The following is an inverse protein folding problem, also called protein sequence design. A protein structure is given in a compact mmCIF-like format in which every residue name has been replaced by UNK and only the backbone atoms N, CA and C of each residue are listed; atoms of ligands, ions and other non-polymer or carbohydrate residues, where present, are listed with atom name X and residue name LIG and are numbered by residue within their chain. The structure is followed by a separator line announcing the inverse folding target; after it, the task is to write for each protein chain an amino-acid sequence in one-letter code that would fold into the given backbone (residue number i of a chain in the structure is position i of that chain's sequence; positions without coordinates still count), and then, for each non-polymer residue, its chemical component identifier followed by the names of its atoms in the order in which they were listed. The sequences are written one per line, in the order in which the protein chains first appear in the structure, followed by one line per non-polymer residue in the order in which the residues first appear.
data_IF_672920555571
#
_entry.id   IF_672920555571
#
_cell.length_a   1.000
_cell.length_b   1.000
_cell.length_c   1.000
_cell.angle_alpha   90.00
_cell.angle_beta   90.00
_cell.angle_gamma   90.00
#
_symmetry.space_group_name_H-M   'P 1'
#
loop_
_entity.id
_entity.type
_entity.pdbx_description
1 polymer ?
#
# COMPACT_ATOMS: atom_id res chain seq x y z
N UNK A 1 32.21 -3.31 -4.78
CA UNK A 1 32.40 -1.91 -4.18
C UNK A 1 31.57 -1.04 -3.90
N UNK A 2 30.98 -0.63 -2.46
CA UNK A 2 29.84 0.32 -2.10
C UNK A 2 30.42 1.44 -2.18
N UNK A 3 29.37 2.78 -2.94
CA UNK A 3 29.80 3.86 -3.51
C UNK A 3 30.27 4.49 -2.37
N UNK A 4 31.18 5.43 -2.07
CA UNK A 4 31.55 6.46 -1.22
C UNK A 4 30.71 7.20 -0.77
N UNK A 5 29.25 7.47 -1.68
CA UNK A 5 28.17 8.25 -1.80
C UNK A 5 26.95 7.69 -2.29
N UNK A 6 26.00 7.79 -2.02
CA UNK A 6 24.65 7.25 -2.53
C UNK A 6 23.62 8.90 -3.09
N UNK A 7 23.38 9.10 -4.33
CA UNK A 7 23.10 9.90 -4.75
C UNK A 7 21.06 9.67 -4.43
N UNK A 8 20.39 10.65 -4.40
CA UNK A 8 18.66 10.28 -4.34
C UNK A 8 18.31 11.07 -5.01
N UNK A 9 17.15 11.23 -5.48
CA UNK A 9 16.31 12.39 -6.15
C UNK A 9 16.42 13.14 -5.29
N UNK A 10 15.96 14.97 -5.86
CA UNK A 10 16.30 15.85 -5.16
C UNK A 10 15.13 15.76 -3.87
N UNK A 11 14.86 16.32 -2.78
CA UNK A 11 13.59 17.01 -2.26
C UNK A 11 13.60 18.62 -2.47
N UNK A 12 12.22 19.18 -3.22
CA UNK A 12 12.60 20.53 -3.32
C UNK A 12 13.55 21.32 -3.98
N UNK A 13 14.48 22.31 -3.63
CA UNK A 13 15.76 22.61 -3.88
C UNK A 13 16.79 22.18 -2.96
N UNK A 14 16.53 20.51 -2.28
CA UNK A 14 17.84 20.19 -1.54
C UNK A 14 18.44 18.68 -2.12
N UNK A 15 19.72 18.70 -2.43
CA UNK A 15 20.01 17.67 -3.15
C UNK A 15 19.72 16.55 -1.89
N UNK A 16 19.72 15.25 -1.82
CA UNK A 16 19.72 13.96 -1.00
C UNK A 16 20.89 13.27 -1.25
N UNK A 17 22.21 13.13 -0.15
CA UNK A 17 23.17 12.19 -0.50
C UNK A 17 23.17 11.30 0.79
N UNK A 18 23.60 10.78 0.74
CA UNK A 18 24.04 9.36 1.96
C UNK A 18 25.10 8.79 1.80
N UNK A 19 25.98 8.83 2.83
CA UNK A 19 27.39 8.40 3.14
C UNK A 19 27.53 8.28 4.74
N UNK A 20 29.23 7.65 4.64
CA UNK A 20 29.43 7.07 5.55
C UNK A 20 29.92 8.25 7.04
N UNK A 21 29.83 9.40 6.46
CA UNK A 21 31.04 10.88 7.20
C UNK A 21 30.55 10.86 9.01
N UNK A 22 29.11 10.61 9.21
CA UNK A 22 28.67 10.75 10.38
C UNK A 22 27.96 12.04 10.34
N UNK A 23 27.44 12.60 9.91
CA UNK A 23 26.31 13.97 9.77
C UNK A 23 25.23 13.35 10.33
N UNK A 24 24.53 14.08 9.87
CA UNK A 24 23.27 13.12 10.52
C UNK A 24 22.92 11.53 10.04
N UNK A 25 22.67 11.36 11.28
CA UNK A 25 22.92 9.23 11.31
C UNK A 25 20.95 9.23 11.45
N UNK A 26 20.73 7.88 11.02
CA UNK A 26 19.63 7.65 10.65
C UNK A 26 19.56 5.99 10.53
N UNK A 27 18.45 5.15 10.94
CA UNK A 27 18.67 3.26 11.25
C UNK A 27 17.66 3.73 9.80
N UNK A 28 17.18 4.38 9.56
CA UNK A 28 16.28 4.05 8.53
C UNK A 28 16.08 4.85 6.93
N UNK A 29 17.46 4.69 6.70
CA UNK A 29 18.13 5.43 5.40
C UNK A 29 17.32 4.93 4.08
N UNK A 30 17.31 3.08 4.47
CA UNK A 30 16.28 2.56 3.40
C UNK A 30 15.29 2.81 2.55
N UNK A 31 14.38 3.87 3.35
CA UNK A 31 13.33 4.72 3.18
C UNK A 31 13.35 5.47 2.09
N UNK A 32 14.83 6.22 1.71
CA UNK A 32 15.14 6.70 0.75
C UNK A 32 15.12 5.85 -0.44
N UNK A 33 15.26 4.73 -0.50
CA UNK A 33 15.09 3.39 -1.38
C UNK A 33 13.57 3.40 -2.11
N UNK A 34 12.95 3.22 -0.84
CA UNK A 34 11.44 3.00 -1.02
C UNK A 34 10.75 4.17 -1.24
N UNK A 35 11.04 5.87 -1.51
CA UNK A 35 10.90 6.67 -2.26
C UNK A 35 10.86 6.58 -3.48
N UNK A 36 12.17 6.17 -4.20
CA UNK A 36 12.29 6.23 -5.02
C UNK A 36 11.70 4.79 -6.00
N UNK A 37 11.39 3.80 -5.63
CA UNK A 37 10.74 3.09 -6.04
C UNK A 37 8.73 3.15 -6.34
N UNK A 38 8.04 4.10 -4.95
CA UNK A 38 7.06 4.54 -4.63
C UNK A 38 7.28 5.58 -6.09
N UNK A 39 7.96 6.26 -6.31
CA UNK A 39 7.61 7.47 -7.56
C UNK A 39 7.68 6.73 -8.87
N UNK A 40 8.45 5.38 -8.89
CA UNK A 40 8.15 4.91 -9.96
C UNK A 40 6.63 4.36 -10.22
N UNK A 41 6.42 3.69 -9.59
CA UNK A 41 4.98 3.33 -9.57
C UNK A 41 3.74 4.44 -8.76
N UNK A 42 4.10 5.30 -8.53
CA UNK A 42 2.78 5.74 -7.12
C UNK A 42 1.88 5.43 -7.27
N UNK A 43 2.67 3.99 -6.03
CA UNK A 43 1.21 3.63 -5.70
C UNK A 43 0.74 3.97 -3.93
N UNK A 44 1.36 4.71 -3.04
CA UNK A 44 0.75 5.84 -1.89
C UNK A 44 0.28 6.82 -2.66
N UNK A 45 0.39 7.75 -3.87
CA UNK A 45 -0.30 8.55 -4.65
C UNK A 45 -1.68 8.47 -4.86
N UNK A 46 -1.77 7.05 -5.63
CA UNK A 46 -2.76 6.50 -6.33
C UNK A 46 -3.47 6.03 -5.10
N UNK A 47 -3.25 5.34 -3.97
CA UNK A 47 -4.10 4.93 -2.67
C UNK A 47 -4.72 6.30 -2.25
N UNK A 48 -4.37 7.28 -2.44
CA UNK A 48 -4.87 8.64 -1.79
C UNK A 48 -5.78 9.32 -2.55
N UNK A 49 -6.21 8.59 -3.74
CA UNK A 49 -7.09 8.86 -4.55
C UNK A 49 -8.34 8.48 -4.91
N UNK A 50 -8.30 6.86 -3.65
CA UNK A 50 -9.76 6.21 -3.13
C UNK A 50 -9.75 6.61 -2.06
N UNK A 51 -9.43 6.97 -1.43
CA UNK A 51 -9.66 7.33 0.13
C UNK A 51 -10.28 8.63 0.21
N UNK A 52 -11.39 8.82 0.82
CA UNK A 52 -12.13 9.90 1.05
C UNK A 52 -11.72 10.84 2.25
N UNK A 53 -11.45 12.00 2.15
CA UNK A 53 -11.15 13.05 2.94
C UNK A 53 -11.99 14.10 2.95
N UNK A 54 -12.71 13.49 3.92
CA UNK A 54 -13.79 14.44 4.41
C UNK A 54 -13.64 15.47 5.41
N UNK A 55 -11.93 15.82 6.00
CA UNK A 55 -11.51 16.91 6.83
C UNK A 55 -11.72 17.91 6.18
N UNK A 56 -12.29 19.67 6.84
CA UNK A 56 -12.22 20.52 6.17
C UNK A 56 -10.81 21.06 5.45
N UNK A 57 -10.46 21.38 3.75
CA UNK A 57 -8.98 21.38 3.74
C UNK A 57 -8.44 22.51 4.21
N UNK A 58 -9.07 23.86 4.32
CA UNK A 58 -8.53 24.90 5.35
C UNK A 58 -8.02 24.87 6.70
N UNK A 59 -8.14 23.98 6.81
CA UNK A 59 -7.57 23.52 8.15
C UNK A 59 -6.45 22.06 8.30
N UNK A 60 -6.38 21.45 7.09
CA UNK A 60 -5.50 20.72 6.74
C UNK A 60 -4.33 20.64 7.04
N UNK A 61 -3.28 20.82 8.18
CA UNK A 61 -2.07 20.68 8.17
C UNK A 61 -1.39 19.45 7.42
N UNK A 62 -1.73 17.81 7.37
CA UNK A 62 -0.84 17.14 6.71
C UNK A 62 -1.67 16.56 5.47
N UNK A 63 -1.30 16.64 4.61
CA UNK A 63 -1.97 16.34 3.39
C UNK A 63 -2.71 14.63 3.49
N UNK A 64 -3.33 14.06 3.12
CA UNK A 64 -3.96 12.72 2.96
C UNK A 64 -2.52 11.73 3.00
N UNK A 65 -2.24 11.76 0.72
CA UNK A 65 -0.95 11.34 0.70
C UNK A 65 0.16 11.21 1.70
N UNK A 66 0.54 12.40 2.21
CA UNK A 66 1.79 12.60 3.03
C UNK A 66 2.03 11.50 3.98
N UNK A 67 0.45 11.38 4.70
CA UNK A 67 0.17 10.68 5.95
C UNK A 67 0.23 9.27 5.30
N UNK A 68 -0.61 8.63 4.36
CA UNK A 68 -0.79 7.89 3.83
C UNK A 68 1.22 6.74 3.69
N UNK A 69 1.85 7.87 2.75
CA UNK A 69 3.18 7.14 2.32
C UNK A 69 3.78 7.26 3.77
N UNK A 70 3.68 8.53 4.84
CA UNK A 70 4.21 8.18 6.14
C UNK A 70 3.86 6.44 6.68
N UNK A 71 2.54 5.80 6.55
CA UNK A 71 2.51 4.89 6.96
C UNK A 71 2.63 3.55 6.51
N UNK A 72 2.75 3.40 5.25
CA UNK A 72 3.21 2.36 4.62
C UNK A 72 4.74 2.56 4.60
N UNK A 73 5.78 3.92 4.48
CA UNK A 73 6.91 3.84 4.68
C UNK A 73 7.42 2.96 6.09
N UNK A 74 6.35 3.37 7.45
CA UNK A 74 6.65 3.58 8.82
C UNK A 74 6.20 1.71 8.98
N UNK A 75 5.50 1.06 8.24
CA UNK A 75 5.22 -0.33 7.87
C UNK A 75 6.24 -0.82 7.76
N UNK A 76 6.77 -1.02 6.39
CA UNK A 76 7.71 -1.68 5.93
C UNK A 76 9.33 -1.29 6.53
N UNK A 77 9.26 -0.06 7.86
CA UNK A 77 10.44 0.05 8.63
C UNK A 77 10.36 -0.82 9.66
N UNK A 78 9.36 -1.46 9.52
CA UNK A 78 9.00 -2.57 11.47
C UNK A 78 8.07 -1.58 12.37
N UNK A 79 7.31 -0.20 11.96
CA UNK A 79 6.97 0.78 12.90
C UNK A 79 5.26 0.79 12.70
N UNK A 80 4.59 -0.59 12.82
CA UNK A 80 3.17 -1.07 12.59
C UNK A 80 2.31 -0.19 13.87
N UNK A 81 2.73 -0.55 15.14
CA UNK A 81 1.59 0.38 15.92
C UNK A 81 1.17 1.42 16.40
N UNK A 82 1.47 2.63 15.79
CA UNK A 82 2.02 3.99 15.69
C UNK A 82 2.80 4.52 16.84
N UNK A 83 3.18 3.94 17.54
CA UNK A 83 3.04 4.83 18.63
C UNK A 83 4.79 5.37 18.48
N UNK A 84 5.64 4.58 17.97
CA UNK A 84 6.59 5.36 16.72
C UNK A 84 6.98 6.81 16.81
N UNK A 85 5.51 6.62 15.92
CA UNK A 85 5.39 8.14 15.55
C UNK A 85 5.24 9.02 15.48
N UNK A 86 5.39 8.89 17.08
CA UNK A 86 5.14 10.45 18.18
C UNK A 86 6.89 11.14 17.60
N UNK A 87 7.66 10.01 17.74
CA UNK A 87 9.44 10.58 17.52
C UNK A 87 9.94 10.48 16.21
N UNK A 88 9.25 9.58 15.16
CA UNK A 88 9.43 9.31 13.86
C UNK A 88 9.03 10.49 13.29
N UNK A 89 8.06 11.31 13.35
CA UNK A 89 7.50 12.43 12.86
C UNK A 89 8.82 13.80 12.44
N UNK A 90 9.99 13.73 13.26
CA UNK A 90 10.73 14.68 13.76
C UNK A 90 12.17 13.81 12.75
N UNK A 91 11.88 12.77 12.06
CA UNK A 91 12.80 11.98 11.52
C UNK A 91 13.33 12.99 10.25
N UNK A 92 14.50 13.49 10.08
CA UNK A 92 14.46 14.12 8.79
C UNK A 92 14.59 12.78 7.82
N UNK A 93 14.48 11.57 7.95
CA UNK A 93 14.84 10.43 6.94
C UNK A 93 13.82 10.11 6.23
N UNK A 94 12.68 10.09 7.27
CA UNK A 94 11.57 9.63 6.59
C UNK A 94 10.87 10.92 6.27
N UNK A 95 10.84 11.87 7.07
CA UNK A 95 10.53 14.15 6.33
C UNK A 95 10.64 13.85 4.56
N UNK A 96 11.52 12.84 4.63
CA UNK A 96 12.88 13.24 3.19
C UNK A 96 12.13 11.97 2.29
N UNK A 97 11.93 10.96 2.89
CA UNK A 97 10.93 9.81 2.26
C UNK A 97 10.00 10.07 1.52
N UNK A 98 8.96 10.71 2.65
CA UNK A 98 7.68 11.52 2.23
C UNK A 98 7.53 12.24 1.61
N UNK A 99 8.67 13.32 1.07
CA UNK A 99 8.63 14.25 0.78
C UNK A 99 8.34 15.56 0.92
N UNK A 100 8.11 15.22 2.28
CA UNK A 100 8.19 16.50 3.20
C UNK A 100 9.29 17.19 3.66
N UNK A 101 9.04 18.76 4.23
CA UNK A 101 10.42 19.34 4.70
C UNK A 101 10.33 19.96 5.95
N UNK A 102 9.06 19.53 6.53
CA UNK A 102 8.27 19.95 7.95
C UNK A 102 8.39 18.47 8.83
N UNK A 103 7.54 19.01 10.43
CA UNK A 103 7.37 17.77 11.42
C UNK A 103 5.70 17.07 10.30
N UNK A 104 6.32 15.98 10.42
CA UNK A 104 4.87 14.82 9.80
C UNK A 104 3.77 14.53 11.20
N UNK A 105 2.73 13.83 10.46
CA UNK A 105 1.75 13.36 11.47
C UNK A 105 2.51 13.01 12.43
N UNK A 106 1.83 13.36 13.46
CA UNK A 106 1.97 12.61 14.95
C UNK A 106 0.61 11.17 15.42
N UNK A 107 1.01 10.39 16.07
CA UNK A 107 0.02 9.07 15.77
C UNK A 107 -1.44 9.02 16.76
N UNK A 108 -2.10 9.95 16.73
CA UNK A 108 -3.20 10.52 16.95
C UNK A 108 -4.07 10.64 15.77
N UNK A 109 -2.96 11.36 14.65
CA UNK A 109 -3.61 12.38 13.43
C UNK A 109 -3.51 10.86 12.63
N UNK A 110 -2.60 9.80 12.82
CA UNK A 110 -2.65 8.68 11.96
C UNK A 110 -3.60 7.69 12.23
N UNK A 111 -3.75 7.61 13.21
CA UNK A 111 -4.28 6.54 14.01
C UNK A 111 -5.91 6.92 13.32
N UNK A 112 -6.21 8.45 13.84
CA UNK A 112 -8.03 8.85 13.21
C UNK A 112 -8.19 8.68 11.30
N UNK A 113 -6.74 8.99 10.63
CA UNK A 113 -6.49 8.54 9.29
C UNK A 113 -7.08 7.57 9.16
N UNK A 114 -6.37 5.85 9.34
CA UNK A 114 -6.81 5.15 9.43
C UNK A 114 -8.66 4.91 9.83
N UNK A 115 -8.42 5.26 11.04
CA UNK A 115 -9.87 4.66 11.52
C UNK A 115 -11.33 5.48 10.14
N UNK A 116 -10.84 6.00 9.47
CA UNK A 116 -11.57 6.33 8.68
C UNK A 116 -11.89 5.84 7.25
N UNK A 117 -11.18 4.79 7.00
CA UNK A 117 -11.03 3.85 5.99
C UNK A 117 -12.10 3.48 5.72
N UNK A 118 -13.04 3.62 5.01
CA UNK A 118 -14.29 2.19 4.82
C UNK A 118 -14.17 0.76 4.04
N UNK A 119 -15.18 0.06 4.27
CA UNK A 119 -15.08 -1.24 3.23
C UNK A 119 -14.60 -0.39 1.54
N UNK A 120 -15.86 0.25 1.43
CA UNK A 120 -15.86 0.78 -0.19
C UNK A 120 -14.46 1.27 -0.42
N UNK A 121 -13.60 1.86 0.40
CA UNK A 121 -12.11 2.19 0.18
C UNK A 121 -11.46 1.30 0.22
N UNK A 122 -11.53 0.03 0.72
CA UNK A 122 -10.54 -1.35 0.67
C UNK A 122 -10.93 -1.36 -0.24
N UNK A 123 -12.26 -1.77 -1.14
CA UNK A 123 -12.40 -2.60 -2.37
C UNK A 123 -11.74 -1.62 -3.07
N UNK A 124 -11.74 -0.18 -3.72
CA UNK A 124 -10.98 0.25 -4.42
C UNK A 124 -9.60 0.48 -4.51
N UNK A 125 -8.59 0.02 -3.20
CA UNK A 125 -7.24 -0.25 -2.91
C UNK A 125 -7.18 -1.70 -3.49
N UNK A 126 -7.74 -2.65 -3.72
CA UNK A 126 -7.66 -3.74 -4.37
C UNK A 126 -7.74 -3.60 -5.79
N UNK A 127 -8.33 -3.16 -6.39
CA UNK A 127 -8.54 -2.83 -7.91
C UNK A 127 -7.92 -1.78 -8.08
N UNK A 128 -7.17 -0.93 -7.68
CA UNK A 128 -5.96 -0.14 -7.92
C UNK A 128 -4.63 -1.41 -7.86
N UNK A 129 -4.34 -1.94 -7.02
CA UNK A 129 -3.57 -3.22 -7.26
C UNK A 129 -3.57 -4.21 -8.30
N UNK A 130 -4.82 -4.30 -8.75
CA UNK A 130 -4.99 -5.15 -9.76
C UNK A 130 -4.49 -4.15 -11.37
N UNK A 131 -4.99 -2.94 -11.21
CA UNK A 131 -4.94 -1.93 -12.47
C UNK A 131 -3.14 -2.08 -12.36
N UNK A 132 -2.71 -1.93 -11.19
CA UNK A 132 -1.26 -1.53 -11.15
C UNK A 132 -0.58 -3.08 -11.44
N UNK A 133 -1.12 -4.23 -11.47
CA UNK A 133 -0.78 -5.58 -11.85
C UNK A 133 -0.97 -5.16 -13.52
N UNK A 134 -1.65 -5.39 -14.27
CA UNK A 134 -1.93 -5.41 -15.50
C UNK A 134 -1.00 -3.57 -16.51
N UNK A 135 -0.89 -3.21 -15.47
CA UNK A 135 -0.10 -1.96 -16.47
C UNK A 135 1.58 -2.51 -16.07
N UNK A 136 1.84 -3.81 -15.14
CA UNK A 136 3.48 -3.96 -15.56
C UNK A 136 3.51 -5.23 -16.47
N UNK A 137 2.43 -5.51 -17.42
CA UNK A 137 2.42 -6.33 -18.10
C UNK A 137 2.36 -5.63 -19.87
N UNK A 138 3.47 -5.19 -20.43
CA UNK A 138 3.22 -4.89 -21.73
C UNK A 138 2.27 -5.36 -22.69
N UNK A 139 1.88 -7.23 -22.77
CA UNK A 139 0.69 -7.94 -23.36
C UNK A 139 -0.01 -8.69 -22.11
N UNK A 140 -1.06 -8.77 -22.72
CA UNK A 140 -1.97 -9.85 -21.47
C UNK A 140 -1.18 -11.15 -21.88
N UNK A 141 -0.63 -11.44 -20.79
CA UNK A 141 -0.12 -12.84 -20.72
C UNK A 141 -0.77 -14.19 -21.06
N UNK A 142 -0.85 -14.92 -21.71
CA UNK A 142 -1.48 -16.59 -22.20
C UNK A 142 -2.15 -17.12 -20.84
N UNK A 143 -1.32 -16.96 -19.82
CA UNK A 143 -1.74 -17.89 -18.56
C UNK A 143 -1.19 -16.75 -16.81
N UNK A 144 -2.52 -17.33 -16.30
CA UNK A 144 -1.96 -16.63 -14.87
C UNK A 144 -2.71 -17.73 -13.85
N UNK A 145 -0.89 -17.76 -13.22
CA UNK A 145 -1.25 -18.64 -12.06
C UNK A 145 -1.42 -17.72 -10.90
N UNK A 146 -2.48 -17.94 -9.99
CA UNK A 146 -2.85 -17.40 -8.56
C UNK A 146 -2.93 -18.50 -7.41
N UNK A 147 -2.32 -17.71 -6.57
CA UNK A 147 -2.06 -18.28 -5.11
C UNK A 147 -2.99 -17.99 -4.21
N UNK A 148 -3.69 -19.13 -3.56
CA UNK A 148 -4.60 -18.32 -2.40
C UNK A 148 -3.83 -19.08 -1.08
N UNK A 149 -3.56 -18.57 -0.54
CA UNK A 149 -2.99 -18.46 0.90
C UNK A 149 -3.68 -17.57 1.72
N UNK A 150 -3.85 -18.85 2.79
CA UNK A 150 -4.06 -18.28 4.20
C UNK A 150 -2.92 -18.41 4.95
N UNK A 151 -2.23 -17.02 6.01
CA UNK A 151 -1.98 -17.07 7.37
C UNK A 151 -2.03 -16.74 8.11
N UNK A 152 -1.62 -17.20 9.54
CA UNK A 152 -2.38 -16.55 10.62
C UNK A 152 -1.67 -15.12 10.80
N UNK A 153 -2.56 -14.42 11.73
CA UNK A 153 -2.22 -12.89 12.32
C UNK A 153 -2.42 -12.82 13.75
N UNK A 154 -1.14 -13.41 14.56
CA UNK A 154 -1.55 -13.62 15.77
C UNK A 154 -2.87 -11.75 16.61
N UNK A 155 -3.03 -12.27 17.06
CA UNK A 155 -3.66 -11.24 18.12
C UNK A 155 -3.51 -11.37 19.34
N UNK A 156 -4.04 -10.04 19.99
CA UNK A 156 -3.32 -9.34 21.66
C UNK A 156 -4.14 -9.48 22.49
N UNK A 157 -4.72 -9.45 23.28
CA UNK A 157 -6.02 -9.25 24.47
C UNK A 157 -7.35 -9.79 23.74
N UNK A 158 -8.79 -8.73 23.89
CA UNK A 158 -9.73 -9.19 23.23
C UNK A 158 -10.12 -8.31 21.57
N UNK A 159 -9.01 -8.28 20.82
CA UNK A 159 -9.56 -8.12 19.71
C UNK A 159 -10.42 -8.83 19.15
N UNK A 160 -11.88 -7.78 18.49
CA UNK A 160 -12.69 -8.50 17.86
C UNK A 160 -12.73 -9.27 16.67
N UNK A 161 -13.50 -10.41 16.60
CA UNK A 161 -13.45 -11.36 16.12
C UNK A 161 -11.91 -12.40 15.98
N UNK A 162 -11.45 -12.16 17.37
CA UNK A 162 -10.25 -12.79 17.90
C UNK A 162 -10.75 -14.69 17.35
N UNK A 163 -10.30 -15.48 17.56
CA UNK A 163 -10.75 -17.04 17.75
C UNK A 163 -9.25 -17.88 17.58
N UNK A 164 -9.72 -18.73 18.03
CA UNK A 164 -8.42 -19.76 18.58
C UNK A 164 -7.97 -20.93 17.32
N UNK A 165 -6.69 -20.84 16.72
CA UNK A 165 -6.84 -21.72 15.38
C UNK A 165 -5.91 -22.72 16.04
N UNK A 166 -6.48 -24.00 16.02
CA UNK A 166 -5.63 -25.46 16.43
C UNK A 166 -4.43 -25.31 15.77
N UNK A 167 -4.25 -25.21 14.47
CA UNK A 167 -3.11 -25.83 13.68
C UNK A 167 -1.65 -24.90 14.01
N UNK A 168 -2.10 -23.28 14.29
CA UNK A 168 -0.95 -22.72 14.87
C UNK A 168 -1.19 -22.34 16.18
N UNK A 169 -2.14 -23.09 17.33
CA UNK A 169 -1.68 -23.09 18.73
C UNK A 169 -2.06 -21.82 19.59
N UNK A 170 -2.78 -20.67 18.71
CA UNK A 170 -2.82 -19.57 19.26
C UNK A 170 -3.91 -18.72 18.66
N UNK A 171 -4.61 -17.35 19.26
CA UNK A 171 -5.49 -16.46 18.76
C UNK A 171 -5.23 -15.60 17.53
N UNK A 172 -6.06 -15.83 16.40
CA UNK A 172 -5.54 -15.30 15.51
C UNK A 172 -6.48 -14.65 14.37
N UNK A 173 -5.97 -13.75 13.50
CA UNK A 173 -7.02 -13.61 12.51
C UNK A 173 -6.35 -14.59 11.13
N UNK A 174 -6.77 -15.44 10.36
CA UNK A 174 -6.67 -15.69 8.77
C UNK A 174 -6.81 -14.88 7.68
N UNK A 175 -5.99 -13.73 7.46
CA UNK A 175 -6.28 -13.29 6.15
C UNK A 175 -5.77 -14.28 4.86
N UNK A 176 -7.01 -13.93 3.99
CA UNK A 176 -6.85 -14.98 2.79
C UNK A 176 -5.70 -13.78 1.72
N UNK A 177 -4.53 -13.89 1.40
CA UNK A 177 -4.15 -13.69 0.19
C UNK A 177 -4.37 -14.31 -0.89
N UNK A 178 -3.75 -13.35 -1.79
CA UNK A 178 -3.91 -13.79 -3.53
C UNK A 178 -2.41 -13.20 -4.22
N UNK A 179 -2.20 -13.94 -4.78
CA UNK A 179 -0.94 -13.48 -5.46
C UNK A 179 -0.63 -14.06 -6.73
N UNK A 180 0.25 -13.23 -7.99
CA UNK A 180 0.53 -14.03 -8.74
C UNK A 180 2.05 -13.37 -8.88
N UNK A 181 3.01 -14.19 -9.04
CA UNK A 181 4.42 -14.53 -8.80
C UNK A 181 4.52 -13.35 -7.44
N UNK A 182 5.10 -12.12 -8.01
CA UNK A 182 5.70 -11.42 -6.82
C UNK A 182 4.63 -10.27 -6.58
N UNK A 183 3.65 -10.75 -7.27
CA UNK A 183 2.19 -9.45 -7.47
C UNK A 183 1.14 -9.66 -6.12
N UNK A 184 0.79 -8.56 -5.14
CA UNK A 184 -0.06 -8.75 -4.10
C UNK A 184 -1.64 -8.52 -4.71
N UNK A 185 -2.36 -9.12 -5.09
CA UNK A 185 -3.54 -8.84 -5.55
C UNK A 185 -5.03 -8.73 -5.00
N UNK A 186 -4.88 -9.59 -3.46
CA UNK A 186 -5.56 -9.18 -2.52
C UNK A 186 -5.63 -9.75 -1.26
N UNK A 187 -5.77 -8.85 -0.11
CA UNK A 187 -5.53 -8.87 1.27
C UNK A 187 -6.79 -9.00 2.13
N UNK A 188 -7.25 -10.23 2.40
CA UNK A 188 -8.21 -9.83 3.24
C UNK A 188 -8.75 -10.75 4.16
N UNK A 189 -8.53 -10.10 5.57
CA UNK A 189 -8.72 -9.93 6.47
C UNK A 189 -10.14 -10.97 6.79
N UNK A 190 -10.05 -12.04 7.32
CA UNK A 190 -10.96 -13.11 8.11
C UNK A 190 -10.68 -13.21 9.57
N UNK A 191 -11.92 -13.94 10.17
CA UNK A 191 -12.03 -14.92 11.86
C UNK A 191 -11.20 -15.88 11.18
N UNK A 192 -10.46 -16.56 11.94
CA UNK A 192 -9.88 -17.80 11.98
C UNK A 192 -10.64 -18.92 12.42
N UNK A 193 -11.48 -19.01 13.12
CA UNK A 193 -13.04 -20.13 12.55
C UNK A 193 -13.67 -20.55 10.97
N UNK A 194 -12.83 -20.32 10.23
CA UNK A 194 -13.29 -20.57 9.33
C UNK A 194 -12.51 -21.11 8.66
N UNK A 195 -12.89 -22.16 7.17
CA UNK A 195 -12.09 -23.06 6.65
C UNK A 195 -11.18 -22.10 5.28
N UNK A 196 -9.85 -22.21 5.07
CA UNK A 196 -8.78 -21.77 4.93
C UNK A 196 -9.51 -21.65 3.01
N UNK A 197 -10.70 -22.70 2.18
CA UNK A 197 -11.16 -22.16 1.69
C UNK A 197 -12.19 -20.95 1.18
N UNK A 198 -12.82 -20.87 2.32
CA UNK A 198 -13.78 -19.70 2.57
C UNK A 198 -13.65 -18.43 1.57
N UNK A 199 -14.05 -17.80 0.65
CA UNK A 199 -14.21 -16.95 -0.11
C UNK A 199 -13.49 -17.04 -1.35
N UNK A 200 -12.65 -17.84 -1.36
CA UNK A 200 -11.52 -17.80 -2.75
C UNK A 200 -12.35 -17.74 -4.04
N UNK A 201 -13.36 -18.96 -3.75
CA UNK A 201 -14.14 -18.74 -5.59
C UNK A 201 -14.71 -17.31 -5.55
N UNK A 202 -15.38 -16.82 -4.72
CA UNK A 202 -16.04 -15.33 -4.86
C UNK A 202 -15.11 -14.32 -4.96
N UNK A 203 -13.77 -14.60 -4.74
CA UNK A 203 -12.60 -13.75 -4.85
C UNK A 203 -11.96 -13.70 -6.62
N UNK A 204 -11.52 -15.12 -6.72
CA UNK A 204 -11.10 -15.31 -8.06
C UNK A 204 -12.37 -15.25 -8.96
N UNK A 205 -13.63 -15.16 -8.93
CA UNK A 205 -14.60 -14.62 -9.69
C UNK A 205 -14.85 -13.13 -10.17
N UNK A 206 -14.38 -12.27 -9.13
CA UNK A 206 -13.85 -10.99 -9.20
C UNK A 206 -12.52 -10.66 -9.60
N UNK A 207 -11.78 -11.41 -9.38
CA UNK A 207 -10.52 -11.21 -10.05
C UNK A 207 -10.87 -11.56 -11.52
N UNK A 208 -10.93 -12.65 -12.36
CA UNK A 208 -11.18 -12.76 -13.40
C UNK A 208 -12.18 -12.08 -14.04
N UNK A 209 -13.46 -11.69 -13.81
CA UNK A 209 -14.44 -10.97 -14.02
C UNK A 209 -13.12 -9.36 -14.37
N UNK A 210 -12.45 -8.78 -13.49
CA UNK A 210 -12.16 -7.84 -13.62
C UNK A 210 -11.00 -7.49 -14.98
N UNK A 211 -10.19 -8.50 -14.27
CA UNK A 211 -8.82 -8.31 -15.08
C UNK A 211 -9.46 -9.08 -16.87
N UNK A 212 -10.27 -9.98 -17.25
CA UNK A 212 -10.79 -9.95 -18.40
C UNK A 212 -11.44 -9.23 -18.87
N UNK A 213 -12.19 -7.99 -18.26
CA UNK A 213 -12.63 -6.84 -18.71
C UNK A 213 -11.98 -5.75 -18.82
N UNK A 214 -10.92 -5.95 -18.09
CA UNK A 214 -9.44 -4.78 -19.12
C UNK A 214 -8.49 -4.69 -19.81
N UNK A 215 -8.64 -6.05 -20.11
CA UNK A 215 -8.09 -6.51 -21.21
C UNK A 215 -8.87 -6.35 -22.97
N UNK A 216 -10.31 -5.91 -22.99
CA UNK A 216 -10.91 -5.80 -23.77
C UNK A 216 -10.48 -4.56 -24.90
N UNK A 217 -10.45 -4.91 -25.83
CA UNK A 217 -9.92 -3.75 -26.76
C UNK A 217 -11.18 -2.83 -26.95
N UNK A 218 -11.06 -1.01 -26.74
CA UNK A 218 -11.76 -0.03 -26.90
C UNK A 218 -12.68 -0.75 -28.06
N UNK A 219 -13.49 -0.48 -28.01
CA UNK A 219 -14.47 -0.57 -29.11
C UNK A 219 -14.01 0.03 -30.21
N UNK A 220 -14.22 0.05 -31.13
CA UNK A 220 -13.61 0.47 -32.36
C UNK A 220 -15.33 1.39 -32.98
N UNK A 221 -15.44 2.26 -32.67
CA UNK A 221 -16.49 3.28 -33.12
C UNK A 221 -16.29 3.19 -34.39
N UNK A 222 -16.52 2.67 -35.46
CA UNK A 222 -16.59 2.88 -36.92
C UNK A 222 -17.58 4.29 -37.40
N UNK A 223 -16.82 4.82 -37.57
CA UNK A 223 -16.94 6.37 -38.42
C UNK A 223 -17.91 5.71 -39.79
N UNK A 224 -19.25 5.44 -39.46
CA UNK A 224 -19.76 5.67 -40.83
C UNK A 224 -19.67 6.65 -41.49
N UNK A 225 -19.21 6.67 -42.79
CA UNK A 225 -19.62 8.20 -43.46
C UNK A 225 -21.30 8.37 -43.79
N UNK A 226 -21.56 9.85 -43.30
CA UNK A 226 -22.54 9.93 -43.65
C UNK A 226 -22.79 10.07 -45.58
N UNK A 227 -23.75 10.01 -46.06
CA UNK A 227 -23.33 10.29 -47.46
C UNK A 227 -23.73 11.75 -47.66
N UNK A 228 -22.76 12.69 -48.59
CA UNK A 228 -23.57 13.78 -48.91
C UNK A 228 -25.09 14.05 -49.94
#
# INVERSE_FOLDING_TARGET
MVPEKLTFSPLSRRQIEADFSGGHITSDAGLLLLREVDKQHQLTQRLATVLDDARNPVLVRHKLQAMIRQRVFGVAAGYEDLNDHEALRADQALQTATGEDAILAGKSTLCRMEQRVDRQAVVKAHELLWHHFIEQHETPPKEIVLDFDGTDVPVHGDQPGKFFNAYYDHHCYFPLYVFCGRHLLVSYLRTSNRSDSRHSWAILALLVKFIVSANKPAPTFGYQDCPH
#
